data_IF_881522809737
#
_entry.id   IF_881522809737
#
_cell.length_a   1.000
_cell.length_b   1.000
_cell.length_c   1.000
_cell.angle_alpha   90.00
_cell.angle_beta   90.00
_cell.angle_gamma   90.00
#
_symmetry.space_group_name_H-M   'P 1'
#
loop_
_entity.id
_entity.type
_entity.pdbx_description
1 polymer ?
#
# COMPACT_ATOMS: atom_id res chain seq x y z
N UNK A 1 31.21 -0.64 -12.04
CA UNK A 1 30.62 0.51 -12.30
C UNK A 1 29.75 -0.29 -12.75
N UNK A 2 27.88 0.11 -11.51
CA UNK A 2 27.27 -0.56 -12.07
C UNK A 2 26.05 0.45 -13.07
N UNK A 3 26.31 -0.12 -14.45
CA UNK A 3 24.97 0.86 -15.52
C UNK A 3 23.67 0.16 -15.74
N UNK A 4 23.17 1.28 -14.66
CA UNK A 4 21.68 0.85 -15.29
C UNK A 4 21.13 1.19 -16.79
N UNK A 5 20.71 0.19 -17.37
CA UNK A 5 20.01 -0.18 -18.65
C UNK A 5 18.69 0.24 -18.09
N UNK A 6 17.96 1.57 -18.50
CA UNK A 6 16.54 0.89 -17.84
C UNK A 6 15.38 0.95 -19.37
N UNK A 7 15.36 -0.21 -19.68
CA UNK A 7 14.01 -0.34 -21.26
C UNK A 7 13.45 -1.42 -20.17
N UNK A 8 12.53 -0.45 -19.10
CA UNK A 8 11.64 -1.19 -18.27
C UNK A 8 10.26 -1.60 -18.66
N UNK A 9 9.71 -1.66 -19.37
CA UNK A 9 8.30 -1.73 -20.22
C UNK A 9 8.32 -2.13 -21.67
N UNK A 10 8.02 -3.12 -22.16
CA UNK A 10 8.00 -3.39 -23.50
C UNK A 10 6.61 -3.33 -24.00
N UNK A 11 6.25 -2.98 -25.13
CA UNK A 11 5.11 -2.55 -25.56
C UNK A 11 3.74 -3.58 -25.32
N UNK A 12 3.93 -4.81 -25.15
CA UNK A 12 3.16 -6.19 -24.60
C UNK A 12 2.92 -5.67 -23.29
N UNK A 13 3.52 -5.33 -22.64
CA UNK A 13 3.36 -5.59 -20.79
C UNK A 13 2.89 -4.24 -20.54
N UNK A 14 2.90 -3.57 -21.07
CA UNK A 14 2.25 -2.22 -20.84
C UNK A 14 0.56 -2.12 -20.59
N UNK A 15 -0.06 -2.74 -21.23
CA UNK A 15 -1.25 -2.51 -21.44
C UNK A 15 -1.78 -3.75 -19.86
N UNK A 16 -0.96 -4.92 -19.55
CA UNK A 16 -1.80 -5.60 -18.54
C UNK A 16 -0.96 -4.95 -17.08
N UNK A 17 0.18 -4.22 -17.10
CA UNK A 17 0.59 -3.97 -16.16
C UNK A 17 -0.58 -2.57 -15.37
N UNK A 18 -1.04 -1.86 -17.00
CA UNK A 18 -2.31 -0.61 -16.20
C UNK A 18 -3.40 -1.21 -16.00
N UNK A 19 -3.71 -2.32 -16.14
CA UNK A 19 -4.80 -2.98 -16.03
C UNK A 19 -4.65 -3.73 -14.17
N UNK A 20 -3.07 -4.27 -13.82
CA UNK A 20 -3.07 -4.71 -12.68
C UNK A 20 -2.82 -3.33 -11.27
N UNK A 21 -2.36 -2.72 -12.24
CA UNK A 21 -2.51 -1.03 -11.58
C UNK A 21 -3.18 -0.56 -10.69
N UNK A 22 -4.83 -0.76 -12.21
CA UNK A 22 -5.63 0.40 -11.93
C UNK A 22 -6.43 -0.69 -11.04
N UNK A 23 -6.83 -1.92 -10.96
CA UNK A 23 -7.56 -2.77 -9.67
C UNK A 23 -6.79 -2.89 -8.86
N UNK A 24 -5.42 -2.81 -8.31
CA UNK A 24 -4.60 -2.29 -7.09
C UNK A 24 -5.37 -1.07 -6.19
N UNK A 25 -5.16 -0.02 -7.45
CA UNK A 25 -5.64 1.31 -7.15
C UNK A 25 -7.02 1.08 -6.20
N UNK A 26 -8.15 0.41 -6.89
CA UNK A 26 -9.45 0.37 -6.99
C UNK A 26 -9.87 -0.22 -6.11
N UNK A 27 -9.30 -1.23 -5.91
CA UNK A 27 -9.13 -2.23 -4.47
C UNK A 27 -8.99 -1.03 -3.41
N UNK A 28 -7.45 -0.95 -3.04
CA UNK A 28 -6.91 -0.84 -1.87
C UNK A 28 -7.71 0.43 -1.66
N UNK A 29 -8.09 1.33 -2.89
CA UNK A 29 -9.15 2.52 -1.91
C UNK A 29 -10.37 2.27 -1.42
N UNK A 30 -10.73 1.09 -2.03
CA UNK A 30 -12.14 0.54 -1.68
C UNK A 30 -12.05 -0.14 -0.41
N UNK A 31 -10.93 -1.01 -0.17
CA UNK A 31 -10.39 -1.82 1.68
C UNK A 31 -10.08 -0.38 2.29
N UNK A 32 -9.29 1.04 1.90
CA UNK A 32 -9.33 2.49 2.56
C UNK A 32 -10.64 2.95 2.76
N UNK A 33 -11.50 3.19 2.63
CA UNK A 33 -12.89 3.81 2.75
C UNK A 33 -13.85 2.94 3.84
N UNK A 34 -13.66 1.60 3.59
CA UNK A 34 -14.56 0.54 4.79
C UNK A 34 -13.05 0.73 5.67
N UNK A 35 -11.91 0.71 5.79
CA UNK A 35 -10.91 0.84 6.85
C UNK A 35 -11.29 2.08 7.57
N UNK A 36 -11.34 3.30 6.93
CA UNK A 36 -11.73 4.67 7.62
C UNK A 36 -13.17 4.63 8.12
N UNK A 37 -14.51 4.17 7.40
CA UNK A 37 -15.72 4.45 8.02
C UNK A 37 -15.73 3.05 9.37
N UNK A 38 -14.69 1.95 9.07
CA UNK A 38 -14.47 1.41 10.65
C UNK A 38 -14.08 2.28 11.77
N UNK A 39 -12.91 2.76 11.61
CA UNK A 39 -12.24 3.66 12.08
C UNK A 39 -12.65 4.72 12.92
N UNK A 40 -13.91 5.50 12.04
CA UNK A 40 -14.60 6.58 12.16
C UNK A 40 -15.94 6.22 13.34
N UNK A 41 -16.15 5.01 13.17
CA UNK A 41 -17.50 4.58 14.55
C UNK A 41 -16.67 3.34 15.14
N UNK A 42 -15.24 2.96 15.55
CA UNK A 42 -14.89 2.53 16.74
C UNK A 42 -14.08 3.03 17.63
N UNK A 43 -13.17 4.35 16.77
CA UNK A 43 -11.78 4.97 16.87
C UNK A 43 -11.43 4.30 17.99
N UNK A 44 -10.74 3.11 17.86
CA UNK A 44 -9.36 2.75 18.31
C UNK A 44 -8.66 2.30 17.81
N UNK A 45 -7.37 2.55 18.73
CA UNK A 45 -5.81 2.65 18.18
C UNK A 45 -5.47 1.11 17.07
N UNK A 46 -6.48 -0.20 17.29
CA UNK A 46 -6.27 -0.64 15.96
C UNK A 46 -6.61 -0.75 14.65
N UNK A 47 -7.46 -0.33 14.83
CA UNK A 47 -8.16 0.57 13.58
C UNK A 47 -7.41 1.81 12.47
N UNK A 48 -7.40 2.56 13.60
CA UNK A 48 -6.60 3.67 12.98
C UNK A 48 -4.96 3.06 12.36
N UNK A 49 -4.66 2.72 13.12
CA UNK A 49 -3.58 1.95 12.46
C UNK A 49 -3.26 0.61 11.20
N UNK A 50 -4.49 -0.08 11.22
CA UNK A 50 -4.40 -0.30 10.03
C UNK A 50 -5.11 0.30 8.83
N UNK A 51 -5.62 1.29 9.23
CA UNK A 51 -6.51 2.80 8.38
C UNK A 51 -5.46 3.22 7.67
N UNK A 52 -4.22 3.66 8.08
CA UNK A 52 -2.93 4.38 8.16
C UNK A 52 -2.44 3.45 6.80
N UNK A 53 -1.85 2.13 7.16
CA UNK A 53 -1.07 1.09 7.14
C UNK A 53 -2.34 0.50 5.37
N UNK A 54 -3.52 0.43 5.32
CA UNK A 54 -3.93 0.71 3.80
C UNK A 54 -4.26 1.66 3.45
N UNK A 55 -4.12 2.86 4.23
CA UNK A 55 -3.83 4.29 2.91
C UNK A 55 -2.50 4.32 2.32
N UNK A 56 -1.56 3.79 3.36
CA UNK A 56 0.01 4.09 2.35
C UNK A 56 -0.34 3.08 1.30
N UNK A 57 -0.66 1.81 1.08
CA UNK A 57 -1.14 1.13 -0.13
C UNK A 57 -2.03 1.89 -1.57
N UNK A 58 -2.50 2.40 -0.87
CA UNK A 58 -3.46 3.73 -1.68
C UNK A 58 -1.99 4.61 -2.79
N UNK A 59 -0.88 5.04 -1.45
CA UNK A 59 0.01 6.18 -1.85
C UNK A 59 0.79 5.41 -2.88
N UNK A 60 0.59 3.34 -2.52
CA UNK A 60 1.94 3.00 -3.46
C UNK A 60 1.16 3.20 -4.78
N UNK A 61 0.32 2.57 -4.48
CA UNK A 61 -0.75 2.46 -6.26
C UNK A 61 -0.51 3.83 -6.56
N UNK A 62 -0.23 5.16 -6.31
CA UNK A 62 -0.58 6.43 -6.98
C UNK A 62 0.96 6.36 -7.38
N UNK A 63 2.26 6.17 -6.89
CA UNK A 63 3.68 6.53 -7.10
C UNK A 63 3.97 4.82 -8.23
N UNK A 64 3.21 3.92 -8.41
CA UNK A 64 3.44 2.87 -9.59
C UNK A 64 2.89 3.20 -10.59
N UNK A 65 1.64 4.23 -10.67
CA UNK A 65 1.10 4.89 -11.53
C UNK A 65 1.81 5.72 -12.48
N UNK A 66 2.27 6.98 -11.54
CA UNK A 66 3.13 8.04 -11.82
C UNK A 66 4.65 7.42 -12.01
N UNK A 67 4.92 6.18 -11.99
CA UNK A 67 6.24 5.51 -12.40
C UNK A 67 5.75 5.33 -14.21
N UNK A 68 4.42 4.55 -14.09
CA UNK A 68 4.06 4.16 -15.80
C UNK A 68 3.84 5.71 -16.93
N UNK A 69 3.41 6.40 -15.59
CA UNK A 69 3.18 8.21 -16.79
C UNK A 69 4.32 8.78 -16.69
N UNK A 70 5.90 8.07 -16.58
CA UNK A 70 6.96 8.92 -16.19
C UNK A 70 7.30 9.88 -15.39
N UNK A 71 6.38 10.59 -14.71
CA UNK A 71 6.25 11.40 -13.32
C UNK A 71 6.99 10.86 -12.58
N UNK A 72 7.03 9.59 -12.05
CA UNK A 72 8.47 9.67 -10.79
C UNK A 72 9.26 8.16 -11.20
N UNK A 73 10.73 8.62 -10.95
CA UNK A 73 11.85 7.95 -11.28
C UNK A 73 11.76 6.44 -10.26
N UNK A 74 12.14 5.78 -11.78
CA UNK A 74 12.21 4.40 -11.07
C UNK A 74 13.14 4.29 -9.50
N UNK A 75 14.28 4.31 -9.07
CA UNK A 75 14.85 4.21 -8.09
C UNK A 75 13.97 4.97 -6.76
N UNK A 76 12.86 6.28 -7.23
CA UNK A 76 12.13 6.89 -6.16
C UNK A 76 11.28 6.00 -6.09
N UNK A 77 10.40 5.87 -7.26
CA UNK A 77 9.44 4.36 -7.02
C UNK A 77 10.09 3.07 -6.12
N UNK A 78 11.38 2.66 -6.30
CA UNK A 78 11.58 1.40 -5.65
C UNK A 78 11.73 1.96 -3.95
N UNK A 79 12.45 2.88 -3.86
CA UNK A 79 12.32 3.58 -2.83
C UNK A 79 11.40 3.65 -2.02
N UNK A 80 10.46 4.07 -2.67
CA UNK A 80 8.83 4.39 -1.70
C UNK A 80 8.15 2.97 -1.67
N UNK A 81 7.85 2.38 -2.28
CA UNK A 81 7.34 1.30 -2.90
C UNK A 81 7.99 0.41 -1.58
N UNK A 82 8.89 -0.01 -1.82
CA UNK A 82 9.90 -0.83 -0.24
C UNK A 82 9.61 -0.22 0.95
N UNK A 83 10.34 0.76 1.23
CA UNK A 83 9.92 1.91 2.38
C UNK A 83 8.39 1.35 2.52
N UNK A 84 7.55 1.59 1.89
CA UNK A 84 5.86 1.72 2.30
C UNK A 84 6.15 0.26 2.90
N UNK A 85 6.20 -1.11 2.05
CA UNK A 85 5.88 -2.05 2.41
C UNK A 85 6.41 -2.45 3.83
N UNK A 86 7.58 -2.41 4.24
CA UNK A 86 8.07 -1.90 5.39
C UNK A 86 7.58 -1.23 6.67
N UNK A 87 6.87 -0.41 6.24
CA UNK A 87 6.03 0.61 7.15
C UNK A 87 4.51 0.22 7.78
N UNK A 88 3.91 -0.67 6.19
CA UNK A 88 2.64 -1.40 5.89
C UNK A 88 2.69 -2.37 7.30
N UNK A 89 3.53 -3.45 7.04
CA UNK A 89 3.93 -4.83 7.89
C UNK A 89 4.59 -4.09 9.38
N UNK A 90 5.12 -3.20 9.86
CA UNK A 90 5.37 -2.57 10.80
C UNK A 90 3.86 -2.34 11.52
N UNK A 91 3.13 -1.10 11.05
CA UNK A 91 1.66 -0.65 11.64
C UNK A 91 0.47 -1.81 11.85
N UNK A 92 0.61 -3.30 10.81
CA UNK A 92 -0.20 -4.06 11.04
C UNK A 92 0.45 -4.79 11.90
N UNK A 93 1.45 -5.17 12.41
CA UNK A 93 2.16 -5.93 13.78
C UNK A 93 1.80 -5.21 14.51
N UNK A 94 2.00 -3.65 14.17
CA UNK A 94 1.97 -2.64 15.55
C UNK A 94 -0.05 -2.73 16.31
N UNK A 95 -1.04 -3.10 15.25
CA UNK A 95 -1.90 -3.10 15.46
C UNK A 95 -2.45 -4.19 16.13
N UNK A 96 -2.20 -5.24 15.68
CA UNK A 96 -1.75 -6.40 16.21
C UNK A 96 -1.79 -6.66 17.68
N UNK A 97 -0.56 -6.14 18.32
CA UNK A 97 0.34 -5.90 19.58
C UNK A 97 -0.97 -5.11 20.40
N UNK A 98 -1.20 -4.32 19.62
CA UNK A 98 -2.62 -3.42 20.71
C UNK A 98 -3.94 -3.90 20.88
N UNK A 99 -3.95 -5.42 20.38
CA UNK A 99 -5.11 -5.75 20.65
C UNK A 99 -4.76 -7.08 22.12
N UNK A 100 -6.18 -6.74 22.67
CA UNK A 100 -6.00 -7.26 24.24
C UNK A 100 -6.30 -9.20 23.93
N UNK A 101 -5.64 -9.73 24.56
CA UNK A 101 -5.81 -11.44 24.49
C UNK A 101 -7.16 -11.58 24.70
N UNK A 102 -7.60 -12.71 24.71
CA UNK A 102 -9.05 -13.43 24.79
C UNK A 102 -9.53 -13.10 26.13
N UNK A 103 -10.33 -13.01 26.64
CA UNK A 103 -10.96 -13.81 27.85
C UNK A 103 -11.39 -14.94 28.14
N UNK A 104 -10.60 -15.26 28.61
CA UNK A 104 -10.80 -16.99 28.74
C UNK A 104 -12.30 -17.80 29.47
N UNK A 105 -13.00 -18.11 29.19
CA UNK A 105 -14.43 -18.35 29.56
C UNK A 105 -14.07 -19.06 30.84
N UNK A 106 -15.12 -19.07 31.98
CA UNK A 106 -14.95 -19.17 33.58
C UNK A 106 -15.56 -20.86 33.23
#
# INVERSE_FOLDING_TARGET
MLQPTADWIGPGQTALLIAVLSLSALGTLALFSIAAVSTYRRRSRPYVLLTVAIGLLVFRSVVGIGTVLGAVPMVVHHLTEHGFDFLIALLVLSAIYSVAPPSLPD
#
